data_IF_345397769879
#
_entry.id   IF_345397769879
#
_cell.length_a   1.000
_cell.length_b   1.000
_cell.length_c   1.000
_cell.angle_alpha   90.00
_cell.angle_beta   90.00
_cell.angle_gamma   90.00
#
_symmetry.space_group_name_H-M   'P 1'
#
loop_
_entity.id
_entity.type
_entity.pdbx_description
1 polymer ?
#
# COMPACT_ATOMS: atom_id res chain seq x y z
N UNK A 1 -0.69 4.55 20.33
CA UNK A 1 -0.52 4.08 19.17
C UNK A 1 -1.73 3.48 18.16
N UNK A 2 -2.38 3.14 18.93
CA UNK A 2 -3.42 2.99 17.72
C UNK A 2 -4.13 3.86 16.90
N UNK A 3 -4.20 5.15 17.33
CA UNK A 3 -4.32 6.48 16.73
C UNK A 3 -3.95 6.79 15.24
N UNK A 4 -2.31 5.98 15.79
CA UNK A 4 -1.30 6.57 14.54
C UNK A 4 -1.40 5.99 13.14
N UNK A 5 -1.61 4.64 13.47
CA UNK A 5 -1.70 3.37 12.69
C UNK A 5 -3.21 3.75 12.02
N UNK A 6 -4.54 4.13 12.37
CA UNK A 6 -5.42 4.63 11.71
C UNK A 6 -5.21 5.64 10.93
N UNK A 7 -4.38 6.45 10.62
CA UNK A 7 -4.01 8.02 10.59
C UNK A 7 -3.40 7.99 8.63
N UNK A 8 -2.30 6.69 9.23
CA UNK A 8 -1.83 6.01 8.28
C UNK A 8 -1.85 5.38 7.00
N UNK A 9 -2.72 4.47 7.42
CA UNK A 9 -3.99 3.70 6.78
C UNK A 9 -5.17 4.85 5.87
N UNK A 10 -5.41 5.51 6.67
CA UNK A 10 -6.60 6.70 5.79
C UNK A 10 -5.41 7.58 5.28
N UNK A 11 -4.22 8.21 5.56
CA UNK A 11 -3.74 8.88 4.51
C UNK A 11 -3.42 7.97 2.70
N UNK A 12 -2.87 6.57 3.61
CA UNK A 12 -2.75 5.77 2.25
C UNK A 12 -4.01 5.54 1.16
N UNK A 13 -5.05 5.34 1.71
CA UNK A 13 -6.31 5.37 1.23
C UNK A 13 -6.53 6.57 0.21
N UNK A 14 -6.36 7.65 1.23
CA UNK A 14 -6.79 9.32 0.36
C UNK A 14 -5.65 9.20 -0.79
N UNK A 15 -4.61 8.84 -0.67
CA UNK A 15 -3.43 9.04 -1.83
C UNK A 15 -3.90 8.52 -2.91
N UNK A 16 -4.52 6.83 -2.82
CA UNK A 16 -4.65 5.88 -3.66
C UNK A 16 -5.77 6.87 -4.83
N UNK A 17 -6.92 7.65 -3.93
CA UNK A 17 -7.76 8.00 -5.30
C UNK A 17 -7.34 9.38 -5.70
N UNK A 18 -6.39 9.97 -5.47
CA UNK A 18 -6.21 10.98 -6.64
C UNK A 18 -5.29 10.71 -8.08
N UNK A 19 -4.79 9.47 -8.53
CA UNK A 19 -4.24 8.96 -9.56
C UNK A 19 -5.24 8.65 -10.41
N UNK A 20 -6.84 8.69 -10.12
CA UNK A 20 -7.63 7.97 -11.15
C UNK A 20 -8.39 9.29 -12.14
N UNK A 21 -8.36 10.51 -11.77
CA UNK A 21 -8.55 11.65 -12.16
C UNK A 21 -8.51 12.01 -13.83
N UNK A 22 -7.37 11.67 -14.09
CA UNK A 22 -6.32 12.35 -15.15
C UNK A 22 -6.99 11.36 -16.72
N UNK A 23 -7.93 10.16 -16.53
CA UNK A 23 -7.93 9.13 -17.46
C UNK A 23 -8.96 9.59 -18.77
N UNK A 24 -8.65 10.91 -19.20
CA UNK A 24 -9.80 11.68 -20.03
C UNK A 24 -8.81 12.38 -21.42
N UNK A 25 -8.94 11.85 -22.28
CA UNK A 25 -8.77 11.73 -24.07
C UNK A 25 -7.19 11.86 -24.50
N UNK A 26 -7.80 11.00 -25.66
CA UNK A 26 -6.57 11.09 -26.66
C UNK A 26 -5.46 9.56 -26.64
N UNK A 27 -5.66 8.92 -27.96
CA UNK A 27 -4.79 8.45 -28.18
C UNK A 27 -3.09 8.55 -28.31
N UNK A 28 -2.28 8.70 -27.07
CA UNK A 28 -1.01 8.95 -26.95
C UNK A 28 -0.27 8.23 -26.39
N UNK A 29 0.15 7.33 -26.39
CA UNK A 29 0.84 6.33 -25.61
C UNK A 29 2.38 6.53 -25.49
N UNK A 30 2.82 7.57 -26.65
CA UNK A 30 3.89 7.55 -26.84
C UNK A 30 4.57 9.65 -26.17
N UNK A 31 3.89 9.84 -25.46
CA UNK A 31 3.73 11.24 -24.58
C UNK A 31 4.59 10.81 -23.77
N UNK A 32 5.70 12.19 -23.73
CA UNK A 32 6.63 11.75 -22.22
C UNK A 32 5.89 11.72 -21.18
N UNK A 33 5.22 12.85 -21.06
CA UNK A 33 3.78 12.93 -19.77
C UNK A 33 3.56 11.66 -19.34
N UNK A 34 3.07 10.91 -20.06
CA UNK A 34 2.19 9.43 -19.98
C UNK A 34 3.17 8.45 -19.49
N UNK A 35 4.65 8.43 -19.86
CA UNK A 35 5.29 7.61 -19.41
C UNK A 35 5.75 7.90 -18.16
N UNK A 36 5.88 9.20 -17.40
CA UNK A 36 6.50 9.85 -16.37
C UNK A 36 4.83 9.18 -15.17
N UNK A 37 4.21 9.68 -16.00
CA UNK A 37 2.53 9.33 -14.87
C UNK A 37 2.62 7.50 -14.97
N UNK A 38 2.85 6.85 -15.85
CA UNK A 38 2.65 5.57 -15.45
C UNK A 38 3.83 5.03 -14.57
N UNK A 39 5.40 5.59 -14.75
CA UNK A 39 6.86 5.34 -13.86
C UNK A 39 6.29 5.84 -12.32
N UNK A 40 5.36 6.92 -12.37
CA UNK A 40 5.16 7.55 -11.25
C UNK A 40 4.02 6.24 -10.33
N UNK A 41 3.40 6.20 -11.21
CA UNK A 41 2.11 5.11 -10.49
C UNK A 41 3.23 3.44 -10.10
N UNK A 42 4.10 3.20 -10.91
CA UNK A 42 4.92 2.10 -10.78
C UNK A 42 5.60 2.21 -9.49
N UNK A 43 6.05 3.33 -9.48
CA UNK A 43 6.61 3.79 -8.08
C UNK A 43 6.05 3.97 -7.04
N UNK A 44 5.10 3.83 -7.16
CA UNK A 44 3.91 4.16 -5.69
C UNK A 44 3.55 2.65 -5.54
N UNK A 45 3.86 1.87 -6.78
CA UNK A 45 3.32 0.47 -6.44
C UNK A 45 4.29 -0.15 -5.55
N UNK A 46 5.26 0.07 -6.03
CA UNK A 46 6.53 0.01 -5.43
C UNK A 46 6.76 -0.22 -3.84
N UNK A 47 6.71 1.49 -3.75
CA UNK A 47 6.53 2.34 -2.35
C UNK A 47 5.77 1.33 -1.60
N UNK A 48 4.56 1.06 -1.96
CA UNK A 48 3.52 0.30 -0.78
C UNK A 48 3.07 -1.20 -0.92
N UNK A 49 4.11 -1.61 -1.68
CA UNK A 49 4.83 -3.17 -1.59
C UNK A 49 5.57 -3.60 -0.31
N UNK A 50 6.48 -2.48 -0.27
CA UNK A 50 7.44 -2.44 1.43
C UNK A 50 6.44 -2.44 2.82
N UNK A 51 5.36 -1.46 2.83
CA UNK A 51 4.42 -1.84 4.26
C UNK A 51 3.34 -2.96 3.86
N UNK A 52 3.03 -3.18 2.63
CA UNK A 52 2.48 -4.27 2.74
C UNK A 52 2.73 -5.71 3.05
N UNK A 53 3.61 -5.84 2.59
CA UNK A 53 4.56 -7.14 2.72
C UNK A 53 5.16 -6.70 4.29
N UNK A 54 5.45 -5.85 5.19
CA UNK A 54 5.54 -5.31 6.52
C UNK A 54 4.15 -6.22 7.12
N UNK A 55 3.39 -5.95 6.82
CA UNK A 55 2.33 -6.54 7.83
C UNK A 55 1.78 -7.82 7.00
N UNK A 56 1.88 -7.99 5.98
CA UNK A 56 1.42 -9.43 5.52
C UNK A 56 2.73 -10.49 5.96
N UNK A 57 3.72 -10.34 6.41
CA UNK A 57 4.76 -11.19 7.06
C UNK A 57 4.24 -11.25 8.68
N UNK A 58 3.73 -9.79 9.26
CA UNK A 58 3.22 -9.66 10.78
C UNK A 58 2.15 -10.77 10.78
N UNK A 59 0.99 -10.19 9.83
CA UNK A 59 0.26 -11.64 9.57
C UNK A 59 0.28 -13.05 9.66
N UNK A 60 1.63 -13.37 8.76
CA UNK A 60 1.82 -14.81 8.64
C UNK A 60 2.50 -14.97 10.43
N UNK A 61 3.47 -14.22 10.78
CA UNK A 61 4.40 -14.43 11.84
C UNK A 61 2.90 -14.49 12.60
N UNK A 62 1.75 -14.38 13.14
CA UNK A 62 0.63 -14.35 14.12
C UNK A 62 -0.01 -15.84 13.85
N UNK A 63 -0.09 -16.06 12.61
CA UNK A 63 -0.97 -17.37 12.33
C UNK A 63 0.20 -18.65 13.23
N UNK A 64 1.27 -18.48 12.82
CA UNK A 64 2.57 -19.64 13.21
C UNK A 64 2.88 -19.57 14.69
N UNK A 65 2.38 -18.01 15.71
CA UNK A 65 2.45 -18.00 17.18
C UNK A 65 1.78 -19.10 17.38
N UNK A 66 2.03 -20.00 17.65
CA UNK A 66 1.35 -21.01 18.70
C UNK A 66 1.20 -20.61 19.96
N UNK A 67 0.08 -20.38 20.57
CA UNK A 67 -0.71 -19.96 21.75
C UNK A 67 0.42 -20.62 22.74
N UNK A 68 1.46 -20.00 23.59
CA UNK A 68 1.43 -20.78 24.74
C UNK A 68 0.34 -20.82 25.87
N UNK A 69 -0.58 -22.36 25.66
CA UNK A 69 -0.62 -23.00 27.24
C UNK A 69 0.55 -23.40 27.84
N UNK A 70 0.09 -21.89 28.47
CA UNK A 70 0.66 -21.99 29.69
C UNK A 70 0.58 -20.30 30.67
N UNK A 71 -0.44 -20.12 31.18
CA UNK A 71 -0.04 -19.50 32.61
C UNK A 71 -1.39 -19.90 33.50
N UNK A 72 -1.41 -21.22 33.59
CA UNK A 72 -1.98 -21.31 35.18
C UNK A 72 -1.09 -21.09 36.08
N UNK A 73 -1.36 -19.94 36.47
CA UNK A 73 -1.63 -19.20 37.75
C UNK A 73 -2.00 -18.01 38.22
#
# INVERSE_FOLDING_TARGET
MKKQIMTLTLALCAAAGNAFAGFGTSVAGDGLIGKVFLAFLAAIVVFQLLPGLALFGSMLKGMFRQTPESESR
#
